data_IF_260576240685
#
_entry.id   IF_260576240685
#
_cell.length_a   1.000
_cell.length_b   1.000
_cell.length_c   1.000
_cell.angle_alpha   90.00
_cell.angle_beta   90.00
_cell.angle_gamma   90.00
#
_symmetry.space_group_name_H-M   'P 1'
#
loop_
_entity.id
_entity.type
_entity.pdbx_description
1 polymer ?
#
# COMPACT_ATOMS: atom_id res chain seq x y z
N UNK A 1 -4.02 18.98 27.89
CA UNK A 1 -4.64 17.59 27.21
C UNK A 1 -3.37 16.93 27.18
N UNK A 2 -3.08 15.87 27.19
CA UNK A 2 -1.74 15.08 26.77
C UNK A 2 -2.59 14.58 25.89
N UNK A 3 -1.76 14.96 24.35
CA UNK A 3 -1.95 13.36 23.46
C UNK A 3 -0.88 12.67 23.11
N UNK A 4 -1.08 11.23 22.99
CA UNK A 4 -0.22 10.06 22.77
C UNK A 4 -0.25 9.99 21.20
N UNK A 5 0.63 9.91 20.21
CA UNK A 5 0.74 9.38 19.43
C UNK A 5 2.15 8.60 18.95
N UNK A 6 1.71 7.65 18.03
CA UNK A 6 2.79 6.45 17.29
C UNK A 6 2.21 6.64 15.84
N UNK A 7 3.63 6.05 15.55
CA UNK A 7 3.45 5.18 14.10
C UNK A 7 3.90 4.22 14.05
N UNK A 8 3.65 3.16 13.23
CA UNK A 8 4.15 1.86 13.12
C UNK A 8 3.86 1.02 11.82
N UNK A 9 4.91 0.30 11.63
CA UNK A 9 4.49 -0.51 10.18
C UNK A 9 4.12 -1.97 10.52
N UNK A 10 2.50 -2.43 10.18
CA UNK A 10 2.03 -3.71 10.39
C UNK A 10 2.81 -5.04 9.72
N UNK A 11 3.29 -4.19 8.37
CA UNK A 11 3.08 -5.49 7.83
C UNK A 11 2.29 -6.35 7.38
N UNK A 12 0.98 -6.13 6.77
CA UNK A 12 -0.44 -6.34 6.84
C UNK A 12 -1.27 -6.49 8.09
N UNK A 13 -1.93 -6.76 7.91
CA UNK A 13 -3.24 -7.16 8.76
C UNK A 13 -4.01 -8.71 9.30
N UNK A 14 -3.83 -8.74 8.07
CA UNK A 14 -4.21 -10.29 7.85
C UNK A 14 -3.99 -11.11 6.97
N UNK A 15 -2.98 -10.48 5.88
CA UNK A 15 -2.14 -11.25 4.62
C UNK A 15 -1.45 -10.43 3.81
N UNK A 16 -0.28 -11.29 3.40
CA UNK A 16 0.85 -10.51 2.63
C UNK A 16 0.89 -10.79 1.40
N UNK A 17 1.27 -10.42 0.28
CA UNK A 17 1.25 -10.60 -0.63
C UNK A 17 2.53 -11.85 -0.36
N UNK A 18 2.79 -13.02 -0.93
CA UNK A 18 3.35 -14.19 -0.91
C UNK A 18 4.45 -14.08 -1.34
N UNK A 19 5.30 -13.37 -2.07
CA UNK A 19 6.06 -13.22 -2.55
C UNK A 19 6.80 -11.88 -1.46
N UNK A 20 6.46 -11.65 -0.92
CA UNK A 20 6.78 -11.04 -0.20
C UNK A 20 7.43 -11.59 1.50
N UNK A 21 6.80 -12.78 1.75
CA UNK A 21 7.15 -13.56 2.88
C UNK A 21 8.07 -14.90 2.38
N UNK A 22 9.09 -14.26 1.47
CA UNK A 22 10.00 -15.33 1.03
C UNK A 22 11.16 -15.31 1.86
N UNK A 23 11.97 -15.89 2.57
CA UNK A 23 13.04 -16.06 3.63
C UNK A 23 13.98 -15.06 2.61
N UNK A 24 14.26 -14.57 1.09
CA UNK A 24 15.00 -14.27 0.33
C UNK A 24 14.50 -13.30 0.05
N UNK A 25 14.50 -12.34 0.27
CA UNK A 25 13.60 -11.02 -0.28
C UNK A 25 14.26 -10.33 -2.01
N UNK A 26 15.13 -10.51 -2.32
CA UNK A 26 15.80 -9.91 -3.81
C UNK A 26 14.96 -11.68 -4.33
N UNK A 27 14.81 -12.56 -3.97
CA UNK A 27 13.60 -13.51 -5.16
C UNK A 27 12.76 -13.37 -5.10
N UNK A 28 11.74 -12.74 -3.80
CA UNK A 28 10.13 -11.83 -3.96
C UNK A 28 10.37 -10.92 -4.74
N UNK A 29 11.40 -10.21 -4.25
CA UNK A 29 11.62 -8.39 -5.37
C UNK A 29 11.50 -9.03 -6.65
N UNK A 30 12.38 -9.99 -7.05
CA UNK A 30 12.35 -10.33 -8.50
C UNK A 30 10.53 -10.62 -9.18
N UNK A 31 10.28 -11.85 -8.49
CA UNK A 31 8.73 -12.22 -8.53
C UNK A 31 7.99 -10.92 -8.82
N UNK A 32 8.10 -9.51 -7.82
CA UNK A 32 7.49 -8.77 -7.76
C UNK A 32 7.38 -8.33 -9.44
N UNK A 33 8.59 -7.81 -9.77
CA UNK A 33 9.31 -7.19 -11.39
C UNK A 33 8.52 -7.88 -12.25
N UNK A 34 8.46 -9.28 -12.11
CA UNK A 34 8.54 -9.95 -13.22
C UNK A 34 6.59 -10.60 -13.60
N UNK A 35 5.84 -10.26 -12.14
CA UNK A 35 4.36 -10.08 -12.00
C UNK A 35 3.77 -8.74 -12.68
N UNK A 36 4.56 -7.42 -12.97
CA UNK A 36 4.65 -6.27 -12.92
C UNK A 36 4.56 -5.94 -14.79
N UNK A 37 5.88 -6.85 -14.54
CA UNK A 37 6.40 -6.97 -16.61
C UNK A 37 5.16 -7.65 -17.27
N UNK A 38 4.60 -8.97 -16.03
CA UNK A 38 3.33 -9.67 -17.10
C UNK A 38 2.19 -8.73 -16.95
N UNK A 39 2.01 -8.01 -15.95
CA UNK A 39 1.05 -6.92 -16.15
C UNK A 39 0.87 -5.73 -17.47
N UNK A 40 2.09 -5.38 -17.43
CA UNK A 40 2.26 -4.62 -18.44
C UNK A 40 1.98 -5.24 -20.18
N UNK A 41 2.89 -6.69 -20.31
CA UNK A 41 2.26 -7.49 -21.12
C UNK A 41 1.01 -8.17 -21.61
N UNK A 42 0.33 -8.11 -20.64
CA UNK A 42 -1.02 -8.30 -20.63
C UNK A 42 -2.01 -6.81 -20.97
N UNK A 43 -1.29 -5.89 -20.88
CA UNK A 43 -2.21 -4.53 -21.78
C UNK A 43 -2.13 -3.73 -22.74
N UNK A 44 -0.98 -5.03 -23.69
CA UNK A 44 -0.96 -4.61 -24.72
C UNK A 44 -1.95 -4.79 -25.31
N UNK A 45 -2.29 -4.01 -26.83
CA UNK A 45 -3.03 -4.44 -27.92
C UNK A 45 -2.50 -5.79 -28.58
N UNK A 46 -1.42 -5.99 -29.24
CA UNK A 46 -1.58 -7.37 -29.22
C UNK A 46 -0.27 -8.02 -28.37
N UNK A 47 -0.62 -9.35 -28.30
CA UNK A 47 0.36 -10.07 -27.48
C UNK A 47 1.47 -10.85 -27.88
N UNK A 48 2.58 -10.55 -27.29
CA UNK A 48 3.86 -11.34 -27.57
C UNK A 48 3.34 -12.76 -26.61
N UNK A 49 2.97 -13.73 -27.22
CA UNK A 49 2.69 -15.01 -26.46
C UNK A 49 3.90 -15.74 -25.33
N UNK A 50 5.14 -15.75 -26.19
CA UNK A 50 6.39 -16.70 -25.79
C UNK A 50 6.59 -15.78 -24.89
N UNK A 51 6.85 -14.21 -24.80
CA UNK A 51 7.09 -13.38 -23.70
C UNK A 51 5.95 -13.52 -22.10
N UNK A 52 4.89 -13.55 -22.79
CA UNK A 52 3.76 -13.76 -21.44
C UNK A 52 4.04 -15.18 -21.13
N UNK A 53 3.99 -16.10 -21.91
CA UNK A 53 4.17 -17.21 -21.30
C UNK A 53 5.34 -17.89 -20.77
N UNK A 54 6.31 -17.42 -20.89
CA UNK A 54 7.59 -17.45 -20.20
C UNK A 54 7.37 -16.29 -18.60
N UNK A 55 7.07 -14.94 -18.53
CA UNK A 55 7.28 -14.45 -17.69
C UNK A 55 5.80 -15.28 -16.59
N UNK A 56 4.61 -15.92 -16.74
CA UNK A 56 3.85 -16.29 -15.97
C UNK A 56 4.38 -17.76 -16.14
N UNK A 57 5.34 -18.43 -16.87
CA UNK A 57 6.18 -19.76 -15.84
C UNK A 57 6.86 -19.27 -14.72
N UNK A 58 7.61 -17.97 -15.41
CA UNK A 58 8.99 -17.39 -14.05
C UNK A 58 7.98 -17.18 -12.66
N UNK A 59 6.53 -16.75 -12.51
CA UNK A 59 6.37 -16.01 -11.62
C UNK A 59 4.86 -17.18 -11.12
N UNK A 60 4.85 -18.53 -11.71
CA UNK A 60 4.11 -19.31 -11.32
C UNK A 60 3.98 -19.49 -9.79
N UNK A 61 3.03 -19.51 -9.16
CA UNK A 61 1.77 -19.32 -7.81
C UNK A 61 2.42 -18.65 -7.20
N UNK A 62 2.87 -16.82 -8.23
CA UNK A 62 2.37 -16.08 -6.86
C UNK A 62 1.81 -14.44 -7.52
N UNK A 63 1.12 -15.26 -8.74
CA UNK A 63 -0.27 -14.44 -9.25
C UNK A 63 -1.46 -15.00 -9.51
N UNK A 64 -2.62 -14.37 -9.76
CA UNK A 64 -3.89 -14.99 -10.47
C UNK A 64 -4.14 -13.88 -11.27
N UNK A 65 -4.94 -14.78 -12.35
CA UNK A 65 -5.80 -13.51 -13.11
C UNK A 65 -6.79 -13.34 -12.62
N UNK A 66 -7.77 -12.42 -12.46
CA UNK A 66 -8.61 -11.85 -12.28
C UNK A 66 -9.37 -11.23 -13.15
N UNK A 67 -10.36 -12.17 -13.99
CA UNK A 67 -10.82 -12.11 -15.24
C UNK A 67 -12.22 -11.45 -15.15
N UNK A 68 -12.74 -10.19 -15.38
CA UNK A 68 -14.16 -9.38 -15.13
C UNK A 68 -14.89 -9.75 -16.18
N UNK A 69 -14.20 -9.85 -17.30
CA UNK A 69 -15.08 -10.24 -18.94
C UNK A 69 -14.29 -10.78 -20.05
N UNK A 70 -14.97 -11.36 -21.05
CA UNK A 70 -14.46 -12.10 -22.34
C UNK A 70 -13.59 -13.41 -21.41
N UNK A 71 -12.96 -13.95 -22.11
CA UNK A 71 -12.55 -15.06 -22.23
C UNK A 71 -10.78 -14.78 -21.50
N UNK A 72 -10.60 -16.37 -20.96
CA UNK A 72 -9.39 -16.38 -19.91
C UNK A 72 -7.90 -16.26 -20.80
N UNK A 73 -7.18 -15.01 -20.62
CA UNK A 73 -6.32 -14.97 -21.33
C UNK A 73 -5.00 -16.26 -21.11
N UNK A 74 -4.66 -16.66 -20.02
CA UNK A 74 -4.18 -17.89 -19.46
C UNK A 74 -4.52 -18.92 -18.64
N UNK A 75 -3.69 -20.50 -18.96
CA UNK A 75 -4.18 -21.55 -18.50
C UNK A 75 -2.82 -21.98 -17.95
N UNK A 76 -2.80 -22.95 -17.41
CA UNK A 76 -1.60 -23.60 -16.99
C UNK A 76 -1.99 -25.17 -17.02
N UNK A 77 -0.97 -25.63 -17.69
CA UNK A 77 -0.82 -27.26 -17.90
C UNK A 77 0.04 -27.52 -17.01
N UNK A 78 -0.87 -28.65 -15.91
CA UNK A 78 -0.06 -29.27 -15.06
C UNK A 78 0.67 -30.76 -15.31
N UNK A 79 0.66 -31.20 -16.87
CA UNK A 79 1.74 -32.36 -17.10
C UNK A 79 2.52 -31.65 -17.57
N UNK A 80 3.00 -30.49 -18.10
CA UNK A 80 3.83 -30.06 -19.49
C UNK A 80 4.56 -29.06 -18.32
N UNK A 81 3.97 -28.57 -17.29
CA UNK A 81 4.25 -27.54 -16.39
C UNK A 81 3.85 -25.89 -17.00
N UNK A 82 3.76 -25.81 -18.06
CA UNK A 82 3.35 -24.51 -18.74
C UNK A 82 2.58 -23.64 -18.97
N UNK A 83 2.48 -22.42 -18.93
CA UNK A 83 1.41 -21.70 -19.63
C UNK A 83 1.43 -21.29 -21.12
N UNK A 84 -0.10 -21.07 -21.40
CA UNK A 84 -0.63 -21.11 -22.69
C UNK A 84 -1.56 -19.97 -22.34
N UNK A 85 -0.91 -19.37 -23.59
CA UNK A 85 -1.84 -18.15 -23.85
C UNK A 85 -2.64 -17.69 -24.72
N UNK A 86 -3.99 -17.74 -24.63
CA UNK A 86 -5.58 -18.52 -25.35
C UNK A 86 -5.95 -17.08 -26.17
N UNK A 87 -5.70 -16.19 -25.70
CA UNK A 87 -5.94 -14.98 -26.71
C UNK A 87 -4.65 -14.07 -27.27
N UNK A 88 -5.30 -13.11 -28.36
CA UNK A 88 -4.07 -12.44 -29.34
C UNK A 88 -4.08 -11.01 -28.85
N UNK A 89 -4.82 -10.75 -27.62
CA UNK A 89 -4.58 -9.32 -27.12
C UNK A 89 -5.45 -8.47 -26.34
N UNK A 90 -5.36 -7.35 -25.70
CA UNK A 90 -6.32 -6.87 -24.17
C UNK A 90 -7.70 -6.97 -25.22
N UNK A 91 -7.90 -6.58 -26.33
CA UNK A 91 -9.27 -6.73 -26.77
C UNK A 91 -10.40 -7.85 -26.19
N UNK A 92 -9.63 -9.32 -26.15
CA UNK A 92 -10.44 -10.43 -26.09
C UNK A 92 -11.28 -10.33 -24.70
N UNK A 93 -10.42 -9.98 -23.88
CA UNK A 93 -10.76 -10.09 -22.00
C UNK A 93 -10.60 -8.62 -21.16
N UNK A 94 -11.09 -8.62 -20.50
CA UNK A 94 -11.06 -7.31 -19.01
C UNK A 94 -10.52 -7.89 -18.03
N UNK A 95 -9.72 -7.47 -16.92
CA UNK A 95 -9.15 -7.47 -15.82
C UNK A 95 -8.12 -7.21 -15.54
N UNK A 96 -7.09 -7.86 -14.65
CA UNK A 96 -5.99 -7.75 -14.11
C UNK A 96 -5.27 -8.86 -13.42
N UNK A 97 -3.64 -8.37 -13.22
CA UNK A 97 -3.16 -9.33 -12.49
C UNK A 97 -3.50 -9.38 -10.83
N UNK A 98 -3.31 -10.18 -10.25
CA UNK A 98 -3.28 -9.90 -8.93
C UNK A 98 -2.31 -10.60 -8.00
N UNK A 99 -2.02 -10.53 -6.90
CA UNK A 99 -1.11 -10.74 -5.97
C UNK A 99 -1.70 -12.09 -5.49
N UNK A 100 -1.20 -13.47 -5.38
CA UNK A 100 -1.22 -14.31 -4.63
C UNK A 100 -1.12 -13.88 -3.08
N UNK A 101 -1.50 -13.87 -1.66
CA UNK A 101 -1.63 -13.70 -0.66
C UNK A 101 -1.28 -14.82 0.02
N UNK A 102 -1.01 -14.84 1.25
CA UNK A 102 -0.96 -16.46 2.20
C UNK A 102 -1.14 -15.23 3.71
N UNK A 103 -2.13 -15.34 3.90
CA UNK A 103 -2.93 -15.41 5.53
C UNK A 103 -1.80 -15.96 6.94
N UNK A 104 -2.14 -14.41 7.63
CA UNK A 104 -1.73 -14.46 9.22
C UNK A 104 -1.64 -15.96 9.56
N UNK A 105 -1.40 -16.31 10.85
CA UNK A 105 -2.18 -16.96 11.91
C UNK A 105 -3.08 -15.79 12.48
N UNK A 106 -3.67 -16.51 13.40
CA UNK A 106 -4.34 -16.07 14.74
C UNK A 106 -3.80 -15.05 15.41
N UNK A 107 -2.13 -15.66 15.99
CA UNK A 107 -1.48 -15.43 16.76
C UNK A 107 -0.92 -14.31 16.42
N UNK A 108 -0.70 -14.48 15.24
CA UNK A 108 0.36 -13.02 14.44
C UNK A 108 -0.55 -11.91 14.60
N UNK A 109 -2.21 -12.04 14.35
CA UNK A 109 -2.78 -10.65 14.26
C UNK A 109 -2.93 -10.41 15.88
N UNK A 110 -3.03 -11.43 16.64
CA UNK A 110 -3.61 -11.04 18.37
C UNK A 110 -2.21 -10.51 18.91
N UNK A 111 -0.94 -10.29 18.20
CA UNK A 111 0.43 -9.98 18.51
C UNK A 111 0.73 -8.31 17.99
N UNK A 112 -0.03 -8.53 16.85
CA UNK A 112 -0.37 -7.26 16.39
C UNK A 112 -1.11 -6.00 17.37
N UNK A 113 -2.40 -6.90 17.45
CA UNK A 113 -3.24 -6.04 18.43
C UNK A 113 -2.77 -5.94 19.67
N UNK A 114 -2.07 -6.35 20.54
CA UNK A 114 -2.04 -6.55 21.58
C UNK A 114 -0.31 -5.46 21.75
N UNK A 115 0.02 -5.19 20.66
CA UNK A 115 1.31 -4.37 20.08
C UNK A 115 0.59 -3.16 20.39
N UNK A 116 -0.54 -2.58 19.58
CA UNK A 116 -1.23 -1.62 19.81
C UNK A 116 -2.24 -1.06 20.67
N UNK A 117 -2.65 -1.95 21.50
CA UNK A 117 -3.20 -2.30 22.57
C UNK A 117 -2.24 -1.53 24.00
N UNK A 118 -0.69 -1.87 23.61
CA UNK A 118 0.19 -1.84 24.83
C UNK A 118 0.77 0.11 24.32
N UNK A 119 1.25 0.52 22.85
CA UNK A 119 1.03 1.80 22.76
C UNK A 119 0.10 3.02 23.58
N UNK A 120 -1.23 2.57 23.49
CA UNK A 120 -1.85 2.96 24.41
C UNK A 120 -2.22 4.11 23.84
N UNK A 121 -1.68 4.99 22.51
CA UNK A 121 -2.19 6.23 21.80
C UNK A 121 -3.53 6.67 21.77
N UNK A 122 -3.37 7.76 21.48
CA UNK A 122 -5.14 8.51 21.12
C UNK A 122 -4.91 8.04 19.61
N UNK A 123 -3.95 8.42 19.27
CA UNK A 123 -3.97 8.62 17.78
C UNK A 123 -2.76 7.72 17.16
N UNK A 124 -2.79 6.82 16.10
CA UNK A 124 -1.72 5.87 15.22
C UNK A 124 -1.74 5.81 13.90
N UNK A 125 -0.77 6.15 13.33
CA UNK A 125 -0.46 6.14 11.79
C UNK A 125 0.10 5.04 11.64
N UNK A 126 -0.33 4.10 10.47
CA UNK A 126 -0.23 2.42 10.33
C UNK A 126 0.59 2.81 8.87
N UNK A 127 1.46 2.25 8.35
CA UNK A 127 1.67 1.65 7.14
C UNK A 127 1.71 0.48 6.95
N UNK A 128 1.70 0.07 5.29
CA UNK A 128 1.58 -1.40 4.96
C UNK A 128 0.20 -1.82 5.54
N UNK A 129 -0.74 -1.06 5.22
CA UNK A 129 -2.88 -1.78 5.76
C UNK A 129 -3.14 -2.39 4.40
N UNK A 130 -3.24 -2.90 4.54
CA UNK A 130 -4.30 -3.85 2.97
C UNK A 130 -5.00 -3.29 2.05
N UNK A 131 -6.21 -2.49 3.27
CA UNK A 131 -7.46 -1.95 2.67
C UNK A 131 -8.32 -1.35 4.03
N UNK A 132 -9.30 -0.45 3.77
CA UNK A 132 -10.61 -0.01 4.71
C UNK A 132 -10.95 -1.26 5.35
N UNK A 133 -11.21 -2.15 4.68
CA UNK A 133 -12.42 -3.11 5.17
C UNK A 133 -11.28 -4.10 6.34
N UNK A 134 -9.95 -4.39 5.60
CA UNK A 134 -9.06 -4.96 6.80
C UNK A 134 -8.93 -3.97 8.22
N UNK A 135 -8.89 -2.87 8.00
CA UNK A 135 -8.28 -1.89 8.97
C UNK A 135 -9.77 -2.00 10.00
N UNK A 136 -10.74 -1.82 9.33
CA UNK A 136 -11.95 -2.22 10.52
C UNK A 136 -12.13 -3.26 10.98
N UNK A 137 -11.99 -4.41 10.11
CA UNK A 137 -12.04 -5.69 10.91
C UNK A 137 -11.08 -5.90 12.02
N UNK A 138 -9.92 -5.57 11.82
CA UNK A 138 -8.83 -5.65 12.81
C UNK A 138 -9.11 -4.67 13.89
N UNK A 139 -9.92 -3.18 13.68
CA UNK A 139 -9.87 -2.34 14.82
C UNK A 139 -11.24 -3.30 15.73
N UNK A 140 -11.99 -3.65 14.87
CA UNK A 140 -13.12 -4.56 15.57
C UNK A 140 -13.06 -5.41 16.50
N UNK A 141 -11.60 -5.67 15.79
CA UNK A 141 -11.94 -7.31 16.87
C UNK A 141 -10.96 -7.46 17.48
N UNK A 142 -10.00 -6.47 17.82
CA UNK A 142 -8.52 -6.45 18.26
C UNK A 142 -8.26 -5.37 19.15
N UNK A 143 -9.06 -4.41 18.88
CA UNK A 143 -8.80 -2.64 19.53
C UNK A 143 -9.61 -2.52 20.41
N UNK A 144 -9.65 -1.35 21.78
CA UNK A 144 -10.87 -1.26 22.42
C UNK A 144 -11.62 0.14 21.77
N UNK A 145 -13.11 -0.30 21.65
CA UNK A 145 -13.76 1.22 20.93
C UNK A 145 -13.33 2.51 22.11
N UNK A 146 -12.77 2.68 22.77
CA UNK A 146 -13.06 4.06 23.51
C UNK A 146 -11.49 4.80 22.65
N UNK A 147 -10.41 4.59 22.07
CA UNK A 147 -9.17 4.93 21.88
C UNK A 147 -9.06 4.86 20.40
N UNK A 148 -9.09 4.25 20.00
CA UNK A 148 -9.09 3.89 18.11
C UNK A 148 -10.19 3.50 17.67
N UNK A 149 -10.93 4.50 17.11
CA UNK A 149 -12.26 4.09 17.07
C UNK A 149 -12.67 4.61 15.33
N UNK A 150 -12.24 5.47 15.20
CA UNK A 150 -12.14 6.10 13.99
C UNK A 150 -10.98 5.28 13.14
N UNK A 151 -10.96 4.92 12.02
CA UNK A 151 -10.68 4.22 11.31
C UNK A 151 -10.79 4.52 9.70
N UNK A 152 -9.39 5.15 9.22
CA UNK A 152 -8.99 5.80 7.86
C UNK A 152 -8.19 4.86 6.92
N UNK A 153 -8.25 4.74 5.57
CA UNK A 153 -6.92 4.18 4.98
C UNK A 153 -7.46 4.37 3.31
N UNK A 154 -6.75 5.48 2.87
CA UNK A 154 -7.34 6.25 1.53
C UNK A 154 -6.24 5.08 0.90
N UNK A 155 -6.61 4.23 -0.28
CA UNK A 155 -5.82 3.56 -1.55
C UNK A 155 -5.22 3.86 -2.06
N UNK A 156 -3.90 3.58 -2.10
CA UNK A 156 -2.79 4.76 -2.69
C UNK A 156 -2.44 3.39 -4.58
N UNK A 157 -1.25 4.18 -4.48
CA UNK A 157 -0.68 2.99 -6.12
C UNK A 157 0.05 2.03 -6.14
N UNK A 158 0.05 1.24 -5.05
CA UNK A 158 0.58 0.32 -4.79
C UNK A 158 0.20 -0.98 -4.71
N UNK A 159 0.37 -1.67 -6.34
CA UNK A 159 -0.12 -3.12 -5.98
C UNK A 159 -0.43 -4.37 -4.66
N UNK A 160 0.91 -3.55 -4.26
CA UNK A 160 0.80 -4.85 -2.98
C UNK A 160 -0.14 -5.25 -2.01
N UNK A 161 -1.17 -3.65 -2.08
CA UNK A 161 -1.97 -3.14 -0.81
C UNK A 161 -1.19 -2.94 0.63
N UNK A 162 -0.26 -1.95 0.56
CA UNK A 162 0.48 -1.56 1.48
C UNK A 162 0.44 -0.26 1.97
N UNK A 163 -0.73 0.15 2.11
CA UNK A 163 -0.94 1.84 2.19
C UNK A 163 -0.73 2.16 3.24
N UNK A 164 -1.02 3.20 3.41
CA UNK A 164 -1.10 4.07 4.65
C UNK A 164 -2.74 4.56 5.39
N UNK A 165 -2.52 4.30 6.84
CA UNK A 165 -4.07 4.23 7.18
C UNK A 165 -3.50 5.16 8.83
N UNK A 166 -4.85 5.81 9.24
CA UNK A 166 -4.94 6.28 10.85
C UNK A 166 -5.70 5.47 11.25
N UNK A 167 -5.25 4.93 12.44
CA UNK A 167 -6.40 5.10 13.69
C UNK A 167 -6.44 6.21 14.89
N UNK A 168 -7.56 6.79 15.31
CA UNK A 168 -7.84 7.65 16.17
C UNK A 168 -8.71 8.06 17.04
N UNK A 169 -8.80 8.75 18.53
CA UNK A 169 -10.17 8.46 18.98
C UNK A 169 -11.01 9.54 18.99
N UNK A 170 -10.30 10.68 17.78
CA UNK A 170 -11.11 11.63 17.37
C UNK A 170 -11.79 11.62 16.46
N UNK A 171 -12.80 12.22 15.77
CA UNK A 171 -13.14 12.14 14.86
C UNK A 171 -12.32 12.98 13.13
N UNK A 172 -12.51 12.43 12.35
CA UNK A 172 -11.29 12.76 11.50
C UNK A 172 -12.29 14.32 10.84
N UNK A 173 -11.77 15.17 10.48
CA UNK A 173 -11.88 16.40 9.54
C UNK A 173 -11.62 16.48 8.07
N UNK A 174 -11.09 17.41 7.63
CA UNK A 174 -10.76 17.48 6.11
C UNK A 174 -9.92 16.17 6.01
N UNK A 175 -9.96 15.60 4.64
CA UNK A 175 -9.01 14.58 4.38
C UNK A 175 -8.30 15.05 2.99
N UNK A 176 -7.24 14.91 2.52
CA UNK A 176 -6.40 14.93 1.51
C UNK A 176 -5.41 14.05 0.97
N UNK A 177 -5.79 13.78 -0.27
CA UNK A 177 -4.61 12.30 -0.55
C UNK A 177 -3.48 13.01 -1.52
N UNK A 178 -2.17 12.60 -1.42
CA UNK A 178 -1.36 13.24 -2.91
C UNK A 178 -0.83 12.57 -3.55
N UNK A 179 -1.47 11.19 -3.71
CA UNK A 179 -1.31 9.77 -4.36
C UNK A 179 -1.55 10.61 -5.52
N UNK A 180 -2.20 11.22 -6.08
CA UNK A 180 -2.14 11.63 -7.25
C UNK A 180 -1.23 12.19 -8.19
N UNK A 181 -0.19 12.93 -7.27
CA UNK A 181 1.23 13.67 -7.63
C UNK A 181 2.43 12.89 -8.69
N UNK A 182 2.70 13.65 -9.33
CA UNK A 182 3.66 12.84 -10.08
C UNK A 182 4.74 13.45 -10.06
N UNK A 183 6.20 12.78 -10.30
CA UNK A 183 7.20 13.41 -10.33
C UNK A 183 7.58 14.80 -10.87
N UNK A 184 7.20 14.92 -12.07
CA UNK A 184 6.86 15.85 -12.74
C UNK A 184 5.43 15.85 -13.73
N UNK A 185 5.41 17.13 -14.23
CA UNK A 185 3.96 17.12 -14.51
C UNK A 185 3.60 16.52 -15.51
N UNK A 186 4.62 15.80 -16.59
CA UNK A 186 4.44 15.06 -17.55
C UNK A 186 5.03 13.56 -17.30
N UNK A 187 5.37 12.90 -15.84
CA UNK A 187 5.64 12.14 -15.48
C UNK A 187 4.14 11.11 -15.38
N UNK A 188 4.41 9.60 -15.69
CA UNK A 188 2.79 8.86 -15.63
C UNK A 188 3.63 8.17 -13.96
N UNK A 189 4.97 8.27 -13.52
CA UNK A 189 5.30 8.06 -12.45
C UNK A 189 4.89 8.60 -11.19
N UNK A 190 4.03 8.16 -10.65
CA UNK A 190 3.42 9.01 -9.70
C UNK A 190 4.89 9.36 -8.14
N UNK A 191 4.53 10.45 -7.31
CA UNK A 191 5.59 10.73 -6.63
C UNK A 191 5.32 9.91 -5.24
N UNK A 192 3.95 9.80 -4.75
CA UNK A 192 3.51 9.20 -3.84
C UNK A 192 3.25 7.77 -4.03
N UNK A 193 3.82 6.53 -3.84
CA UNK A 193 3.58 5.52 -4.24
C UNK A 193 2.28 5.00 -3.22
N UNK A 194 2.60 5.26 -1.78
CA UNK A 194 1.03 4.91 -1.24
C UNK A 194 0.40 5.66 -1.01
N UNK A 195 0.90 6.82 -0.19
CA UNK A 195 0.18 8.24 0.41
C UNK A 195 0.87 9.27 0.87
N UNK A 196 0.87 10.44 0.55
CA UNK A 196 1.40 11.40 1.76
C UNK A 196 -0.07 11.70 2.20
N UNK A 197 -0.71 11.04 3.29
CA UNK A 197 -1.93 11.20 3.30
C UNK A 197 -2.56 12.28 4.27
N UNK A 198 -2.97 13.41 4.09
CA UNK A 198 -3.09 14.19 5.54
C UNK A 198 -4.55 14.65 6.09
N UNK A 199 -4.75 14.45 6.98
CA UNK A 199 -5.73 14.26 7.80
C UNK A 199 -5.64 15.16 9.01
N UNK A 200 -6.86 16.14 8.66
CA UNK A 200 -7.16 16.68 10.25
C UNK A 200 -7.70 16.20 11.13
N UNK A 201 -7.64 15.68 12.58
CA UNK A 201 -7.98 15.44 13.58
C UNK A 201 -8.51 16.46 14.24
N UNK A 202 -10.20 16.27 14.53
CA UNK A 202 -10.83 17.18 15.26
C UNK A 202 -10.86 17.26 17.01
N UNK A 203 -10.16 17.66 17.60
CA UNK A 203 -9.51 17.63 19.01
C UNK A 203 -10.38 18.18 20.03
N UNK A 204 -11.26 17.59 21.24
CA UNK A 204 -11.64 18.30 22.12
C UNK A 204 -11.64 20.08 21.98
N UNK A 205 -12.24 21.17 22.43
CA UNK A 205 -12.20 22.28 22.51
C UNK A 205 -12.49 23.29 21.04
N UNK A 206 -12.62 22.78 20.18
CA UNK A 206 -12.45 23.12 18.91
C UNK A 206 -11.15 23.45 18.53
N UNK A 207 -9.93 22.87 18.99
CA UNK A 207 -8.72 22.33 18.50
C UNK A 207 -8.28 21.61 17.33
N UNK A 208 -7.80 21.50 16.37
CA UNK A 208 -7.35 20.93 14.98
C UNK A 208 -5.69 20.37 15.19
N UNK A 209 -5.56 19.17 14.79
CA UNK A 209 -4.39 18.74 14.54
C UNK A 209 -4.22 17.95 13.00
N UNK A 210 -3.10 18.57 12.57
CA UNK A 210 -2.96 17.89 11.24
C UNK A 210 -1.88 17.04 11.05
N UNK A 211 -2.06 15.92 10.41
CA UNK A 211 -0.80 14.57 10.70
C UNK A 211 -0.97 14.35 8.84
N UNK A 212 0.03 14.60 8.32
CA UNK A 212 0.76 14.41 7.35
C UNK A 212 1.14 12.74 7.46
N UNK A 213 0.64 11.47 7.29
CA UNK A 213 0.94 9.96 7.15
C UNK A 213 1.62 9.79 6.27
N UNK A 214 2.61 9.12 6.40
CA UNK A 214 3.79 8.88 4.56
C UNK A 214 4.36 7.13 4.90
N UNK A 215 4.56 6.67 3.87
CA UNK A 215 5.38 5.61 3.47
C UNK A 215 6.35 5.92 2.55
N UNK A 216 7.55 6.39 2.60
CA UNK A 216 8.71 6.83 1.50
C UNK A 216 8.94 5.41 0.94
N UNK A 217 9.55 5.71 0.08
CA UNK A 217 10.00 4.71 -0.55
C UNK A 217 11.22 3.64 0.16
N UNK A 218 11.09 2.18 -0.12
CA UNK A 218 11.90 1.44 0.86
C UNK A 218 13.35 1.57 0.38
N UNK A 219 14.23 1.49 1.23
CA UNK A 219 15.78 1.54 0.84
C UNK A 219 16.14 -0.19 0.72
N UNK A 220 15.10 -0.74 0.30
CA UNK A 220 15.96 -2.18 -0.36
C UNK A 220 15.70 -2.04 -1.68
N UNK A 221 16.93 -2.39 -2.30
CA UNK A 221 17.08 -2.15 -4.15
C UNK A 221 18.30 -1.54 -4.43
N UNK A 222 18.37 -1.04 -5.14
CA UNK A 222 19.16 -0.04 -6.14
C UNK A 222 19.22 1.52 -5.64
N UNK A 223 20.08 1.11 -4.45
CA UNK A 223 20.46 2.26 -3.45
C UNK A 223 20.20 3.56 -4.08
N UNK A 224 20.69 3.60 -5.37
CA UNK A 224 20.49 5.83 -5.79
C UNK A 224 19.78 5.93 -6.39
N UNK A 225 18.51 5.28 -6.59
CA UNK A 225 17.58 5.30 -7.57
C UNK A 225 16.32 5.30 -6.14
N UNK A 226 16.43 4.90 -5.20
CA UNK A 226 15.57 4.89 -3.66
C UNK A 226 15.68 6.25 -3.24
N UNK A 227 16.94 6.50 -3.01
CA UNK A 227 17.10 7.79 -1.98
C UNK A 227 16.81 9.17 -2.77
N UNK A 228 16.82 9.41 -4.07
CA UNK A 228 17.02 10.12 -4.97
C UNK A 228 14.88 10.02 -4.79
N UNK A 229 14.83 9.34 -4.82
CA UNK A 229 13.10 9.38 -4.89
C UNK A 229 12.34 10.07 -3.63
N UNK A 230 13.06 9.02 -2.41
CA UNK A 230 12.99 9.72 -1.01
C UNK A 230 13.31 11.22 -0.67
N UNK A 231 14.38 11.06 -1.20
CA UNK A 231 14.81 12.98 -1.03
C UNK A 231 13.20 13.77 -1.88
N UNK A 232 12.64 13.58 -2.99
CA UNK A 232 12.19 13.99 -3.76
C UNK A 232 10.73 14.14 -2.97
N UNK A 233 9.98 12.72 -2.06
CA UNK A 233 8.86 12.68 -1.38
C UNK A 233 9.05 13.90 0.17
N UNK A 234 10.50 13.73 0.53
CA UNK A 234 10.59 14.64 2.02
C UNK A 234 10.95 15.88 1.28
N UNK A 235 11.07 16.54 0.12
CA UNK A 235 10.88 17.30 -0.03
C UNK A 235 9.37 18.54 -0.52
N UNK A 236 8.73 17.22 -1.11
CA UNK A 236 7.53 17.31 -1.34
C UNK A 236 6.61 17.54 -0.15
N UNK A 237 7.15 16.85 0.91
CA UNK A 237 6.18 17.66 2.46
C UNK A 237 6.79 18.81 2.84
N UNK A 238 7.62 19.38 2.75
CA UNK A 238 8.48 20.28 2.97
C UNK A 238 7.54 21.36 2.44
N UNK A 239 7.46 21.20 1.25
CA UNK A 239 6.67 22.31 0.44
C UNK A 239 5.11 22.27 0.98
N UNK A 240 4.72 21.06 0.93
CA UNK A 240 3.38 20.95 1.73
C UNK A 240 3.02 21.85 2.84
N UNK A 241 3.68 21.77 4.07
CA UNK A 241 4.03 22.92 5.34
C UNK A 241 4.51 23.83 4.89
N UNK A 242 4.90 24.45 4.36
CA UNK A 242 5.38 25.92 3.94
C UNK A 242 4.38 26.78 3.18
N UNK A 243 3.45 25.61 2.16
CA UNK A 243 2.66 26.47 1.24
C UNK A 243 1.03 26.34 2.41
N UNK A 244 0.78 25.72 2.88
CA UNK A 244 -0.18 25.22 3.48
C UNK A 244 -0.84 25.63 5.19
N UNK A 245 0.51 25.68 6.27
CA UNK A 245 0.58 25.70 7.55
C UNK A 245 1.18 26.92 8.09
N UNK A 246 0.73 27.47 9.26
CA UNK A 246 1.32 27.94 9.86
C UNK A 246 1.71 27.54 10.54
N UNK A 247 3.54 27.25 10.60
CA UNK A 247 4.11 26.64 11.61
C UNK A 247 4.25 26.82 13.35
N UNK A 248 3.88 28.17 13.48
CA UNK A 248 4.26 28.94 14.54
C UNK A 248 2.95 29.00 15.42
N UNK A 249 1.74 28.74 14.68
CA UNK A 249 0.37 28.54 15.40
C UNK A 249 -0.49 26.76 14.85
N UNK A 250 -0.41 26.25 13.75
CA UNK A 250 -1.25 25.50 13.76
C UNK A 250 -0.40 23.99 14.05
N UNK A 251 -1.06 23.40 14.69
CA UNK A 251 -0.35 21.70 14.67
C UNK A 251 -0.61 21.09 14.12
N UNK A 252 0.95 20.59 13.37
CA UNK A 252 1.00 19.49 12.27
C UNK A 252 1.95 18.76 12.43
N UNK A 253 1.46 17.27 12.38
CA UNK A 253 2.91 16.36 12.87
C UNK A 253 3.26 15.49 10.98
N UNK A 254 4.42 15.60 10.96
CA UNK A 254 4.88 14.21 9.80
C UNK A 254 5.19 13.12 10.57
N UNK A 255 4.74 11.95 9.81
CA UNK A 255 4.93 11.15 10.52
C UNK A 255 4.79 9.74 9.50
N UNK A 256 5.23 8.56 10.29
CA UNK A 256 5.48 6.74 9.70
C UNK A 256 6.38 6.80 9.23
N UNK A 257 6.49 5.86 8.14
CA UNK A 257 8.20 5.02 8.11
C UNK A 257 8.97 5.72 6.43
N UNK A 258 9.69 6.28 7.18
CA UNK A 258 10.19 7.22 6.54
C UNK A 258 11.58 7.73 5.60
#
# INVERSE_FOLDING_TARGET
>A
MKLKIAAFNVENLFSRPKAMSLENHDVGAAKLRIIAELQDALDEEAYDKPLIARLAGEAHGYFTINKTRGQNPLSYSRETKQYKVNVKGRAAWDGFVDLVREGFTFETVQNTGALLRALDADIVGLCEVEDSWALRRFRTDQLPDEKLRYDLVVDGNDPRRIDVALLSRFPYGCIRTHAHETVTQNSRERLFSRDCLEVQIELNGGKRLSILQNHFKSKLGAQGTSDKRRAAQALRVREILEGRYDLDKDLVIVCGDL
#
